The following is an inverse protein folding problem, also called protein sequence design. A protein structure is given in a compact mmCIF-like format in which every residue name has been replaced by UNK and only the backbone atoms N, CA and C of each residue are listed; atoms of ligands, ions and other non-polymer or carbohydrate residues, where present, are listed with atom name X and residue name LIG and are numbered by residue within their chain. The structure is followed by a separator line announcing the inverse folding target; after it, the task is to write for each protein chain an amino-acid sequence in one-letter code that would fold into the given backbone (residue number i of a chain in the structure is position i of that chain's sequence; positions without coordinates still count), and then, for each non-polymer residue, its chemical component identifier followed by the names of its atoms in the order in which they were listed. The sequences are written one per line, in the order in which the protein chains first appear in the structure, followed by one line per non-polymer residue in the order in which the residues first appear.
data_IF_676738438388
#
_entry.id   IF_676738438388
#
_cell.length_a   1.000
_cell.length_b   1.000
_cell.length_c   1.000
_cell.angle_alpha   90.00
_cell.angle_beta   90.00
_cell.angle_gamma   90.00
#
_symmetry.space_group_name_H-M   'P 1'
#
loop_
_entity.id
_entity.type
_entity.pdbx_description
1 polymer ?
#
# COMPACT_ATOMS: atom_id res chain seq x y z
N UNK A 1 -2.64 -13.17 81.44
CA UNK A 1 -0.81 -13.36 80.55
C UNK A 1 -1.32 -13.09 79.18
N UNK A 2 -1.31 -12.10 78.21
CA UNK A 2 -0.68 -11.75 77.51
C UNK A 2 -2.22 -12.64 76.13
N UNK A 3 -2.86 -11.66 75.39
CA UNK A 3 -3.03 -11.29 73.84
C UNK A 3 -3.82 -12.11 73.98
N UNK A 4 -5.04 -12.22 72.86
CA UNK A 4 -5.54 -10.66 72.10
C UNK A 4 -6.85 -11.28 71.00
N UNK A 5 -7.83 -10.87 71.23
CA UNK A 5 -8.80 -10.65 70.32
C UNK A 5 -8.87 -11.35 68.88
N UNK A 6 -9.93 -11.76 68.84
CA UNK A 6 -11.07 -11.12 67.91
C UNK A 6 -11.35 -11.78 66.45
N UNK A 7 -12.00 -12.75 66.11
CA UNK A 7 -13.10 -12.70 64.48
C UNK A 7 -14.40 -13.23 64.73
N UNK A 8 -15.46 -12.23 64.83
CA UNK A 8 -15.92 -12.57 64.67
C UNK A 8 -16.63 -11.93 63.25
N UNK A 9 -16.87 -12.22 62.09
CA UNK A 9 -18.06 -11.82 61.93
C UNK A 9 -18.07 -12.52 60.48
N UNK A 10 -18.96 -13.58 60.21
CA UNK A 10 -19.62 -14.71 59.09
C UNK A 10 -20.61 -13.65 58.60
N UNK A 11 -20.66 -13.96 57.07
CA UNK A 11 -21.87 -14.41 56.13
C UNK A 11 -21.80 -13.05 54.97
N UNK A 12 -21.52 -13.36 53.82
CA UNK A 12 -22.52 -12.70 52.41
C UNK A 12 -21.33 -12.23 51.70
N UNK A 13 -20.18 -13.04 50.87
CA UNK A 13 -20.32 -12.63 49.36
C UNK A 13 -20.89 -13.97 49.12
N UNK A 14 -21.22 -14.02 47.98
CA UNK A 14 -21.71 -15.52 46.94
C UNK A 14 -20.25 -15.69 46.12
N UNK A 15 -19.77 -16.67 46.50
CA UNK A 15 -18.72 -17.39 45.32
C UNK A 15 -19.81 -17.95 44.24
N UNK A 16 -19.49 -17.07 43.11
CA UNK A 16 -20.16 -17.34 42.00
C UNK A 16 -18.50 -18.64 41.62
N UNK A 17 -18.91 -19.57 41.45
CA UNK A 17 -18.50 -20.88 40.71
C UNK A 17 -17.32 -19.73 39.37
N UNK A 18 -16.38 -19.98 40.07
CA UNK A 18 -15.35 -19.68 38.81
C UNK A 18 -15.40 -20.77 37.80
N UNK A 19 -16.11 -20.19 36.03
CA UNK A 19 -15.68 -21.25 35.47
C UNK A 19 -14.10 -21.17 35.05
N UNK A 20 -14.13 -22.44 35.40
CA UNK A 20 -12.55 -22.97 35.02
C UNK A 20 -12.78 -23.63 33.18
N UNK A 21 -13.17 -22.67 32.36
CA UNK A 21 -13.09 -23.01 31.20
C UNK A 21 -11.18 -22.65 31.22
N UNK A 22 -11.13 -24.33 30.70
CA UNK A 22 -9.40 -24.36 30.65
C UNK A 22 -8.65 -23.78 29.74
N UNK A 23 -8.06 -22.53 30.53
CA UNK A 23 -6.80 -22.13 29.70
C UNK A 23 -5.90 -23.15 30.45
N UNK A 24 -5.38 -23.47 28.60
CA UNK A 24 -3.99 -24.27 28.52
C UNK A 24 -3.28 -24.01 29.16
N UNK A 25 -2.50 -24.73 29.93
CA UNK A 25 -0.90 -24.77 31.15
C UNK A 25 -0.39 -24.07 30.42
N UNK A 26 0.12 -24.13 28.74
CA UNK A 26 1.16 -24.46 28.13
C UNK A 26 1.23 -22.64 27.25
N UNK A 27 -0.02 -21.97 27.32
CA UNK A 27 -0.30 -20.52 26.99
C UNK A 27 0.04 -20.05 27.82
N UNK A 28 0.27 -20.46 29.50
CA UNK A 28 0.73 -19.64 30.56
C UNK A 28 2.28 -19.72 30.52
N UNK A 29 3.04 -21.04 30.21
CA UNK A 29 4.37 -20.91 30.13
C UNK A 29 5.11 -19.95 28.52
N UNK A 30 3.81 -20.36 27.76
CA UNK A 30 5.29 -19.83 26.19
C UNK A 30 4.42 -19.10 25.61
N UNK A 31 4.54 -18.11 24.88
CA UNK A 31 3.42 -16.94 23.80
C UNK A 31 4.72 -16.52 22.97
N UNK A 32 4.46 -16.64 21.60
CA UNK A 32 5.42 -16.21 20.79
C UNK A 32 4.62 -15.42 19.34
N UNK A 33 5.15 -14.65 18.82
CA UNK A 33 5.00 -14.07 17.79
C UNK A 33 5.53 -12.76 17.28
N UNK A 34 5.84 -13.46 15.88
CA UNK A 34 6.58 -12.32 15.08
C UNK A 34 6.38 -12.28 13.58
N UNK A 35 6.70 -11.06 13.20
CA UNK A 35 6.14 -11.10 11.62
C UNK A 35 7.88 -11.76 10.56
N UNK A 36 7.73 -11.98 9.48
CA UNK A 36 8.97 -12.40 8.72
C UNK A 36 10.19 -11.23 8.14
N UNK A 37 9.96 -10.21 9.24
CA UNK A 37 10.87 -9.17 8.72
C UNK A 37 12.46 -8.91 9.02
N UNK A 38 12.88 -8.35 8.06
CA UNK A 38 14.66 -8.26 7.93
C UNK A 38 15.20 -6.81 7.76
N UNK A 39 16.04 -7.09 8.68
CA UNK A 39 16.61 -5.39 8.86
C UNK A 39 17.62 -5.53 7.16
N UNK A 40 18.14 -4.40 6.69
CA UNK A 40 19.28 -4.39 6.15
C UNK A 40 20.04 -3.72 7.06
N UNK A 41 21.30 -3.80 6.90
CA UNK A 41 22.53 -3.20 7.69
C UNK A 41 22.59 -1.75 6.73
N UNK A 42 23.07 -0.94 7.90
CA UNK A 42 23.04 0.75 7.05
C UNK A 42 24.30 0.82 6.18
N UNK A 43 24.17 1.41 5.53
CA UNK A 43 25.51 1.42 4.63
C UNK A 43 26.33 2.99 4.72
N UNK A 44 25.85 3.48 5.92
CA UNK A 44 26.79 4.59 6.15
C UNK A 44 26.79 5.00 7.98
N UNK A 45 27.50 5.71 8.37
CA UNK A 45 27.57 5.31 9.85
C UNK A 45 26.17 6.76 10.28
N UNK A 46 25.50 7.53 9.77
CA UNK A 46 24.44 7.55 10.55
C UNK A 46 23.21 7.22 9.78
N UNK A 47 23.39 6.31 9.11
CA UNK A 47 21.92 6.01 8.20
C UNK A 47 21.11 4.66 8.92
N UNK A 48 20.88 4.41 10.27
CA UNK A 48 20.05 3.86 11.16
C UNK A 48 19.03 4.54 10.71
N UNK A 49 18.12 5.46 10.98
CA UNK A 49 17.43 5.80 9.91
C UNK A 49 16.66 5.23 9.05
N UNK A 50 17.70 5.49 7.86
CA UNK A 50 17.27 4.90 6.58
C UNK A 50 17.25 3.82 6.23
N UNK A 51 18.11 3.07 6.85
CA UNK A 51 18.02 1.73 6.93
C UNK A 51 16.74 0.95 7.71
N UNK A 52 16.11 1.61 9.04
CA UNK A 52 15.04 1.21 9.42
C UNK A 52 14.01 1.35 8.25
N UNK A 53 13.80 2.67 7.61
CA UNK A 53 12.33 2.77 7.48
C UNK A 53 12.68 2.08 5.78
N UNK A 54 13.41 2.09 5.14
CA UNK A 54 13.46 1.51 4.00
C UNK A 54 13.49 -0.21 4.04
N UNK A 55 13.46 -0.84 5.16
CA UNK A 55 13.54 -2.24 5.39
C UNK A 55 12.15 -2.52 5.90
N UNK A 56 11.10 -1.44 6.58
CA UNK A 56 9.59 -1.42 6.45
C UNK A 56 9.43 -0.95 5.33
N UNK A 57 9.86 -0.39 4.65
CA UNK A 57 8.63 -0.48 3.09
C UNK A 57 9.21 -1.90 2.97
N UNK A 58 9.95 -2.39 2.51
CA UNK A 58 10.57 -3.63 1.95
C UNK A 58 9.45 -4.84 2.74
N UNK A 59 9.39 -4.76 3.79
CA UNK A 59 8.52 -5.74 4.91
C UNK A 59 7.23 -5.81 4.44
N UNK A 60 6.43 -4.69 4.23
CA UNK A 60 5.23 -4.28 3.64
C UNK A 60 4.79 -4.25 2.58
N UNK A 61 6.17 -3.86 1.49
CA UNK A 61 6.06 -4.02 0.12
C UNK A 61 7.16 -4.59 -0.51
N UNK A 62 7.56 -6.14 -0.80
CA UNK A 62 8.67 -6.55 -1.19
C UNK A 62 9.22 -6.37 -2.39
N UNK A 63 8.47 -5.02 -3.17
CA UNK A 63 8.35 -4.71 -4.44
C UNK A 63 8.93 -3.36 -4.32
N UNK A 64 8.86 -3.00 -2.73
CA UNK A 64 9.41 -1.57 -2.98
C UNK A 64 10.94 -0.71 -3.61
N UNK A 65 10.88 -0.29 -4.14
CA UNK A 65 11.83 0.48 -4.92
C UNK A 65 12.88 1.35 -3.83
N UNK A 66 12.36 1.63 -2.85
CA UNK A 66 13.48 2.71 -1.78
C UNK A 66 14.81 1.73 -1.24
N UNK A 67 15.98 2.51 -1.48
CA UNK A 67 16.90 2.47 -0.55
C UNK A 67 17.17 2.94 0.28
N UNK A 68 18.38 3.14 0.92
CA UNK A 68 19.15 3.75 1.69
C UNK A 68 19.38 5.33 1.41
N UNK A 69 19.59 4.82 0.15
CA UNK A 69 20.76 6.75 -0.39
C UNK A 69 19.44 6.83 -1.23
N UNK A 70 18.33 6.44 -1.76
CA UNK A 70 16.73 7.11 -1.91
C UNK A 70 16.21 8.08 -1.25
N UNK A 71 15.98 7.22 -0.01
CA UNK A 71 15.30 7.83 1.42
C UNK A 71 16.05 8.82 1.66
N UNK A 72 17.55 8.98 1.57
CA UNK A 72 18.40 10.09 2.07
C UNK A 72 18.28 11.41 1.22
N UNK A 73 18.06 10.73 -0.22
CA UNK A 73 18.03 11.91 -1.25
C UNK A 73 16.42 12.78 -0.68
N UNK A 74 15.68 12.15 -0.54
CA UNK A 74 14.56 12.68 -0.34
C UNK A 74 14.17 13.35 0.96
N UNK A 75 14.29 12.46 1.99
CA UNK A 75 14.78 13.22 3.35
C UNK A 75 15.23 14.57 3.79
N UNK A 76 16.48 14.79 2.49
CA UNK A 76 17.25 16.04 2.82
C UNK A 76 16.92 16.72 2.12
N UNK A 77 16.11 16.71 1.10
CA UNK A 77 15.83 17.33 -0.23
C UNK A 77 17.20 17.09 -1.24
N UNK A 78 17.53 16.03 -1.11
CA UNK A 78 19.25 16.10 -1.96
C UNK A 78 19.31 15.14 -3.07
N UNK A 79 20.08 15.11 -3.76
CA UNK A 79 19.89 14.21 -5.43
C UNK A 79 21.01 13.13 -5.46
N UNK A 80 22.12 13.57 -4.67
CA UNK A 80 23.61 12.98 -4.74
C UNK A 80 23.92 12.22 -3.74
N UNK A 81 23.16 12.18 -3.40
CA UNK A 81 23.06 10.92 -1.82
C UNK A 81 23.50 9.16 -2.14
N UNK A 82 22.77 8.76 -3.49
CA UNK A 82 23.51 7.71 -4.32
C UNK A 82 24.90 7.57 -4.72
N UNK A 83 25.21 8.72 -4.82
CA UNK A 83 26.62 8.61 -5.57
C UNK A 83 28.05 7.75 -5.28
N UNK A 84 28.68 7.61 -5.39
CA UNK A 84 30.01 6.96 -4.80
C UNK A 84 31.13 7.71 -4.89
N UNK A 85 32.06 8.00 -3.60
CA UNK A 85 31.54 8.14 -2.24
C UNK A 85 30.54 9.00 -1.96
N UNK A 86 29.70 8.14 -1.04
CA UNK A 86 28.66 9.06 -0.56
C UNK A 86 28.74 10.06 -0.07
N UNK A 87 28.52 11.49 -0.54
CA UNK A 87 28.87 12.73 0.03
C UNK A 87 28.85 12.96 1.26
N UNK A 88 29.88 13.87 2.02
CA UNK A 88 29.54 13.92 3.44
C UNK A 88 28.04 14.82 4.03
N UNK A 89 27.60 15.49 2.82
CA UNK A 89 26.07 16.18 3.20
C UNK A 89 25.01 15.51 3.63
N UNK A 90 25.11 13.81 3.16
CA UNK A 90 24.09 13.04 3.18
C UNK A 90 24.24 11.86 3.95
N UNK A 91 25.79 11.63 4.63
CA UNK A 91 26.05 11.00 5.71
C UNK A 91 25.49 11.68 6.97
N UNK A 92 24.18 12.21 7.78
CA UNK A 92 23.96 12.82 8.40
C UNK A 92 23.13 12.02 9.58
N UNK A 93 22.90 12.72 10.86
CA UNK A 93 21.74 12.18 11.58
C UNK A 93 20.29 12.78 11.11
N UNK A 94 19.27 12.13 11.20
CA UNK A 94 18.21 12.14 11.13
C UNK A 94 16.97 11.72 11.69
N UNK A 95 15.53 12.22 11.23
CA UNK A 95 14.35 11.81 12.12
C UNK A 95 13.84 10.31 11.09
N UNK A 96 13.43 9.66 12.50
CA UNK A 96 12.67 8.44 11.72
C UNK A 96 11.10 8.46 11.10
N UNK A 97 10.72 8.94 11.60
CA UNK A 97 9.45 9.55 11.32
C UNK A 97 9.34 10.32 10.16
N UNK A 98 9.83 11.06 10.64
CA UNK A 98 10.12 11.85 8.61
C UNK A 98 10.81 11.12 7.52
N UNK A 99 11.34 10.15 8.04
CA UNK A 99 12.13 8.93 7.09
C UNK A 99 10.69 7.81 6.76
N UNK A 100 9.86 7.82 7.33
CA UNK A 100 9.01 6.77 7.32
C UNK A 100 8.06 7.46 6.42
N UNK A 101 7.82 9.12 6.68
CA UNK A 101 6.85 9.66 6.11
C UNK A 101 7.19 9.76 4.70
N UNK A 102 8.40 9.87 4.23
CA UNK A 102 9.05 9.35 2.71
C UNK A 102 8.75 8.04 1.97
N UNK A 103 8.82 7.31 3.09
CA UNK A 103 8.19 5.21 2.16
C UNK A 103 7.10 5.43 2.64
N UNK A 104 6.09 6.51 3.10
CA UNK A 104 4.82 6.26 3.66
C UNK A 104 4.13 4.94 4.50
N UNK A 105 5.20 4.89 5.57
CA UNK A 105 4.77 3.79 6.68
C UNK A 105 4.61 4.74 7.61
N UNK A 106 4.67 5.97 7.99
CA UNK A 106 4.19 6.53 9.24
C UNK A 106 3.31 6.77 9.88
N UNK A 107 3.02 6.22 10.73
CA UNK A 107 1.07 6.26 11.35
C UNK A 107 1.79 7.50 12.79
N UNK A 108 2.41 7.44 13.96
CA UNK A 108 2.81 8.24 14.98
C UNK A 108 3.83 7.97 15.55
N UNK A 109 4.39 9.26 16.56
CA UNK A 109 4.99 8.98 17.23
C UNK A 109 4.65 9.11 18.61
N UNK A 110 5.72 8.32 19.83
CA UNK A 110 5.06 8.39 21.64
C UNK A 110 6.52 7.78 22.01
N UNK A 111 6.24 8.01 23.35
CA UNK A 111 7.06 7.77 24.06
C UNK A 111 7.32 5.57 23.87
N UNK A 112 7.97 4.94 25.02
CA UNK A 112 7.75 3.51 25.38
C UNK A 112 6.95 3.13 24.73
N UNK A 113 6.37 2.06 24.06
CA UNK A 113 5.05 1.67 23.68
C UNK A 113 4.88 0.14 25.03
N UNK A 114 3.68 0.16 25.81
CA UNK A 114 3.53 -1.20 26.76
C UNK A 114 3.70 -2.36 25.53
N UNK A 115 4.22 -3.22 26.16
CA UNK A 115 4.09 -4.97 26.21
C UNK A 115 2.83 -5.35 25.12
N UNK A 116 1.56 -5.00 25.63
CA UNK A 116 0.38 -5.06 25.18
C UNK A 116 0.22 -4.32 23.89
N UNK A 117 0.54 -3.06 24.04
CA UNK A 117 0.35 -2.33 22.62
C UNK A 117 1.13 -2.77 21.40
N UNK A 118 2.62 -2.91 21.98
CA UNK A 118 3.42 -3.68 20.66
C UNK A 118 2.83 -5.04 20.20
N UNK A 119 2.20 -5.84 21.13
CA UNK A 119 1.41 -7.38 20.65
C UNK A 119 0.58 -6.90 20.06
N UNK A 120 -0.58 -6.13 20.12
CA UNK A 120 -1.59 -5.87 19.34
C UNK A 120 -0.93 -5.19 17.79
N UNK A 121 -0.15 -4.75 17.92
CA UNK A 121 0.43 -4.05 16.51
C UNK A 121 1.16 -5.19 15.71
N UNK A 122 1.58 -6.24 16.36
CA UNK A 122 2.69 -7.02 15.81
C UNK A 122 1.33 -8.47 15.26
N UNK A 123 0.31 -8.45 16.10
CA UNK A 123 -0.89 -9.22 15.84
C UNK A 123 -2.06 -8.67 14.82
N UNK A 124 -2.13 -7.81 14.97
CA UNK A 124 -2.43 -7.24 13.15
C UNK A 124 -1.06 -6.27 11.91
N UNK A 125 0.04 -7.67 11.95
CA UNK A 125 0.65 -7.70 10.97
C UNK A 125 1.78 -6.55 10.66
N UNK A 126 1.63 -5.42 11.62
CA UNK A 126 2.62 -3.82 11.38
C UNK A 126 4.02 -4.13 12.77
N UNK A 127 5.03 -4.01 11.99
CA UNK A 127 6.06 -4.20 13.10
C UNK A 127 6.16 -2.42 13.67
N UNK A 128 6.94 -2.22 14.51
CA UNK A 128 7.23 -0.57 15.30
C UNK A 128 8.80 -0.11 14.97
N UNK A 129 9.26 0.54 14.28
CA UNK A 129 10.49 1.11 15.08
C UNK A 129 10.64 1.91 16.24
N UNK A 130 11.02 1.76 16.77
CA UNK A 130 12.33 2.00 17.92
C UNK A 130 13.52 2.92 17.95
N UNK A 131 13.17 4.16 18.82
CA UNK A 131 14.44 4.63 19.24
C UNK A 131 15.07 4.54 20.78
N UNK A 132 15.96 4.00 20.36
CA UNK A 132 17.05 3.86 21.82
C UNK A 132 18.20 5.33 22.09
N UNK A 133 17.92 5.77 22.94
CA UNK A 133 18.71 7.07 23.34
C UNK A 133 20.33 6.48 24.28
N UNK A 134 21.14 7.05 23.90
CA UNK A 134 22.50 6.69 24.65
C UNK A 134 22.75 7.29 26.24
N UNK A 135 23.32 7.18 27.09
CA UNK A 135 23.68 8.10 27.89
C UNK A 135 24.93 8.80 27.68
N UNK A 136 25.42 8.90 26.42
CA UNK A 136 26.93 9.57 25.98
C UNK A 136 26.16 10.61 24.79
N UNK A 137 24.86 10.76 24.67
CA UNK A 137 24.12 11.25 23.55
C UNK A 137 24.00 11.19 22.43
N UNK A 138 23.15 11.11 21.39
CA UNK A 138 22.64 10.50 20.21
C UNK A 138 21.29 9.63 20.61
N UNK A 139 21.52 8.84 19.12
CA UNK A 139 19.90 8.04 19.66
C UNK A 139 20.79 6.47 18.38
N UNK A 140 19.49 5.82 18.26
CA UNK A 140 19.57 4.63 17.41
C UNK A 140 18.26 3.86 17.19
N UNK A 141 17.96 3.61 15.78
CA UNK A 141 17.06 3.37 15.45
C UNK A 141 16.64 2.05 15.18
N UNK A 142 16.00 1.03 15.04
CA UNK A 142 15.62 -0.30 14.98
C UNK A 142 14.44 -0.73 14.68
N UNK A 143 14.06 -1.81 14.19
CA UNK A 143 12.50 -2.40 14.15
C UNK A 143 12.33 -3.16 15.16
N UNK A 144 10.86 -3.43 16.33
CA UNK A 144 10.54 -4.49 16.90
C UNK A 144 9.72 -5.34 15.92
N UNK A 145 9.78 -6.44 15.40
CA UNK A 145 9.04 -7.18 14.54
C UNK A 145 8.19 -8.56 15.61
N UNK A 146 8.43 -8.79 16.69
CA UNK A 146 8.20 -9.58 17.16
C UNK A 146 7.48 -9.54 18.71
N UNK A 147 7.46 -10.79 19.52
CA UNK A 147 7.10 -10.39 20.96
C UNK A 147 7.04 -11.66 21.78
N UNK A 148 7.26 -12.50 22.75
CA UNK A 148 7.46 -13.15 23.29
C UNK A 148 7.42 -13.25 24.92
N UNK A 149 6.20 -14.58 25.34
CA UNK A 149 6.67 -14.50 27.37
C UNK A 149 7.35 -15.92 26.84
N UNK A 150 8.01 -15.96 27.90
CA UNK A 150 8.89 -17.42 28.50
C UNK A 150 8.69 -17.19 30.03
N UNK A 151 8.67 -18.32 30.62
CA UNK A 151 8.36 -18.39 31.74
C UNK A 151 7.85 -17.00 32.96
N UNK A 152 6.84 -16.49 31.88
CA UNK A 152 6.54 -15.32 33.25
C UNK A 152 7.63 -13.57 32.78
N UNK A 153 8.29 -14.31 31.71
CA UNK A 153 9.40 -12.73 31.12
C UNK A 153 9.04 -12.39 29.76
N UNK A 154 8.96 -11.56 29.69
CA UNK A 154 8.66 -11.02 28.03
C UNK A 154 9.80 -10.51 28.00
N UNK A 155 9.75 -10.91 26.25
CA UNK A 155 10.59 -10.21 25.78
C UNK A 155 10.15 -9.58 24.23
N UNK A 156 11.19 -8.79 23.26
CA UNK A 156 11.08 -8.33 22.02
C UNK A 156 12.02 -8.87 21.49
N UNK A 157 11.28 -9.47 20.39
CA UNK A 157 12.18 -9.70 18.79
C UNK A 157 12.26 -8.39 17.64
N UNK A 158 14.03 -8.23 17.81
CA UNK A 158 14.32 -7.10 16.83
C UNK A 158 15.43 -7.28 16.23
N UNK A 159 15.13 -6.08 15.24
CA UNK A 159 16.44 -6.11 14.18
C UNK A 159 16.66 -4.45 14.00
N UNK A 160 18.21 -4.85 14.43
CA UNK A 160 18.95 -3.31 14.70
C UNK A 160 19.83 -3.53 13.39
N UNK A 161 19.93 -2.30 12.47
CA UNK A 161 20.79 -2.13 11.29
C UNK A 161 22.25 -2.62 11.66
N UNK A 162 22.90 -2.02 12.39
CA UNK A 162 23.63 -2.30 13.36
C UNK A 162 24.13 -4.12 13.56
N UNK A 163 23.82 -4.37 14.93
CA UNK A 163 23.89 -5.31 15.88
C UNK A 163 22.94 -6.86 15.23
N UNK A 164 22.11 -6.56 14.32
CA UNK A 164 21.13 -7.42 13.40
C UNK A 164 20.09 -8.20 14.60
N UNK A 165 19.07 -9.12 14.51
CA UNK A 165 18.50 -10.02 15.38
C UNK A 165 18.89 -10.07 16.70
N UNK A 166 18.34 -9.94 17.77
CA UNK A 166 18.27 -10.42 19.19
C UNK A 166 17.23 -10.12 19.80
N UNK A 167 16.85 -10.92 20.78
CA UNK A 167 15.52 -11.00 21.54
C UNK A 167 15.47 -10.75 23.14
N UNK A 168 16.15 -9.31 23.58
CA UNK A 168 15.84 -8.45 24.78
C UNK A 168 14.67 -9.05 25.50
N UNK A 169 14.87 -9.10 26.78
CA UNK A 169 13.55 -9.08 28.00
C UNK A 169 13.22 -7.19 27.78
N UNK A 170 11.91 -7.44 28.05
CA UNK A 170 11.42 -5.92 27.61
C UNK A 170 12.09 -4.98 29.14
N UNK A 171 12.70 -5.26 29.83
CA UNK A 171 13.03 -4.54 31.16
C UNK A 171 14.75 -4.14 30.04
N UNK A 172 15.31 -5.36 29.84
CA UNK A 172 16.89 -4.88 29.23
C UNK A 172 16.52 -3.74 28.08
N UNK A 173 15.59 -3.99 27.03
CA UNK A 173 15.46 -3.17 25.88
C UNK A 173 14.96 -1.49 26.44
N UNK A 174 14.13 -1.32 27.56
CA UNK A 174 13.77 -0.30 28.19
C UNK A 174 15.06 0.48 28.70
N UNK A 175 16.04 -0.14 29.42
CA UNK A 175 16.82 0.88 30.49
C UNK A 175 18.04 0.44 30.32
N UNK A 176 18.63 -0.86 29.16
CA UNK A 176 20.05 -0.83 29.32
C UNK A 176 20.41 -1.93 28.18
N UNK A 177 19.89 -1.42 26.56
CA UNK A 177 20.10 -1.75 25.23
C UNK A 177 21.23 -1.86 25.42
N UNK A 178 21.80 -2.98 24.81
CA UNK A 178 23.63 -3.10 24.50
C UNK A 178 24.36 -1.95 25.89
N UNK A 179 23.97 -2.36 27.07
CA UNK A 179 24.70 -1.73 28.30
C UNK A 179 24.35 -0.42 28.78
N UNK A 180 23.90 0.41 27.91
CA UNK A 180 23.50 1.62 27.81
C UNK A 180 22.26 2.39 27.19
N UNK A 181 21.91 2.07 26.44
CA UNK A 181 20.65 2.51 25.38
C UNK A 181 19.28 2.45 25.93
N UNK A 182 18.32 3.65 26.57
CA UNK A 182 17.16 3.48 27.16
C UNK A 182 16.20 3.60 26.00
N UNK A 183 15.11 2.74 25.89
CA UNK A 183 14.43 3.35 24.91
C UNK A 183 13.26 4.31 25.35
N UNK A 184 13.23 5.39 24.13
CA UNK A 184 12.71 6.53 24.43
C UNK A 184 11.60 6.83 23.49
N UNK A 185 11.48 6.33 22.18
CA UNK A 185 10.20 6.57 21.59
C UNK A 185 9.77 5.04 20.27
N UNK A 186 8.41 5.21 20.52
CA UNK A 186 8.09 4.22 19.23
C UNK A 186 7.47 5.00 18.16
N UNK A 187 7.67 4.19 17.01
CA UNK A 187 7.10 5.34 15.94
C UNK A 187 6.27 3.46 15.40
N UNK A 188 4.72 3.82 15.31
CA UNK A 188 3.86 2.57 14.91
C UNK A 188 3.53 3.09 13.34
N UNK A 189 4.00 2.10 12.93
CA UNK A 189 3.59 2.08 10.75
C UNK A 189 2.61 1.45 11.02
N UNK A 190 2.86 1.62 9.40
CA UNK A 190 1.60 0.86 8.81
C UNK A 190 2.20 0.15 7.45
N UNK A 191 1.24 -0.81 7.07
CA UNK A 191 1.56 -0.99 5.24
C UNK A 191 1.21 0.73 4.83
N UNK A 192 2.27 1.15 3.84
CA UNK A 192 1.63 2.28 2.79
C UNK A 192 0.69 1.47 2.02
N UNK A 193 0.13 3.24 1.85
CA UNK A 193 -1.54 2.81 1.59
C UNK A 193 -2.15 1.27 1.32
N UNK A 194 -2.74 0.75 1.80
CA UNK A 194 -3.22 -0.08 1.52
C UNK A 194 -3.65 -0.53 0.01
N UNK A 195 -2.70 -1.59 -0.40
CA UNK A 195 -3.54 -2.33 -1.94
C UNK A 195 -5.14 -2.29 -1.23
N UNK A 196 -5.81 -1.82 -1.90
CA UNK A 196 -7.27 -2.45 -2.03
C UNK A 196 -6.99 -4.04 -2.03
N UNK A 197 -7.06 -4.56 -1.78
CA UNK A 197 -7.31 -6.40 -1.79
C UNK A 197 -7.78 -6.33 -3.46
N UNK A 198 -7.18 -5.94 -4.31
CA UNK A 198 -7.97 -5.88 -5.58
C UNK A 198 -7.63 -7.07 -6.05
N UNK A 199 -8.89 -8.14 -6.68
CA UNK A 199 -8.38 -9.13 -7.39
C UNK A 199 -7.70 -9.58 -8.70
N UNK A 200 -6.37 -9.59 -8.63
CA UNK A 200 -5.32 -9.65 -9.59
C UNK A 200 -6.06 -10.68 -10.74
N UNK A 201 -6.43 -10.79 -11.71
CA UNK A 201 -6.84 -11.55 -12.94
C UNK A 201 -5.76 -12.15 -13.46
N UNK A 202 -5.86 -13.79 -13.35
CA UNK A 202 -4.70 -14.09 -13.90
C UNK A 202 -4.41 -14.09 -15.60
N UNK A 203 -3.27 -13.50 -16.02
CA UNK A 203 -2.86 -13.04 -17.51
C UNK A 203 -3.38 -14.33 -18.22
N UNK A 204 -4.45 -14.59 -18.76
CA UNK A 204 -4.42 -15.74 -20.29
C UNK A 204 -3.10 -15.57 -20.93
N UNK A 205 -2.38 -16.70 -21.03
CA UNK A 205 -1.09 -17.21 -21.92
C UNK A 205 -1.24 -16.38 -23.00
N UNK A 206 -2.65 -16.63 -23.89
CA UNK A 206 -2.16 -16.09 -25.18
C UNK A 206 -2.01 -14.43 -25.55
N UNK A 207 -2.72 -13.97 -24.26
CA UNK A 207 -2.68 -12.35 -23.79
C UNK A 207 -1.31 -12.01 -23.60
N UNK A 208 -0.90 -12.51 -22.56
CA UNK A 208 0.71 -12.58 -22.33
C UNK A 208 1.27 -12.53 -24.34
N UNK A 209 1.54 -13.49 -24.73
CA UNK A 209 1.83 -13.71 -25.93
C UNK A 209 2.10 -12.41 -26.86
N UNK A 210 0.66 -11.72 -27.33
CA UNK A 210 0.16 -10.66 -28.06
C UNK A 210 1.43 -9.32 -27.27
N UNK A 211 1.21 -9.29 -25.63
CA UNK A 211 1.77 -8.48 -25.18
C UNK A 211 3.36 -8.23 -26.27
N UNK A 212 3.74 -9.72 -25.39
CA UNK A 212 5.67 -9.35 -26.23
C UNK A 212 5.63 -9.46 -27.15
N UNK A 213 4.81 -9.96 -28.52
CA UNK A 213 4.83 -9.29 -30.06
C UNK A 213 5.35 -7.64 -30.02
N UNK A 214 4.32 -7.07 -29.10
CA UNK A 214 3.96 -5.47 -29.58
C UNK A 214 5.06 -4.32 -28.47
N UNK A 215 5.16 -4.74 -27.81
CA UNK A 215 6.30 -4.51 -26.84
C UNK A 215 7.28 -3.43 -27.44
N UNK A 216 8.75 -4.27 -28.52
CA UNK A 216 9.10 -3.29 -28.65
C UNK A 216 8.78 -2.12 -29.70
N UNK A 217 7.45 -1.52 -30.31
CA UNK A 217 6.30 -0.59 -30.48
C UNK A 217 6.81 0.62 -29.18
N UNK A 218 6.84 0.20 -28.02
CA UNK A 218 7.26 1.06 -26.67
C UNK A 218 8.16 1.59 -26.41
N UNK A 219 8.92 0.47 -27.11
CA UNK A 219 10.63 0.56 -27.06
C UNK A 219 11.21 2.29 -28.10
N UNK A 220 11.71 3.35 -27.58
CA UNK A 220 12.70 4.28 -28.74
C UNK A 220 12.99 3.58 -29.50
N UNK A 221 13.00 4.33 -31.12
CA UNK A 221 13.85 3.60 -32.38
C UNK A 221 14.91 4.69 -32.03
N UNK A 222 15.51 4.11 -30.87
CA UNK A 222 16.81 4.84 -30.45
C UNK A 222 18.12 4.17 -29.16
N UNK A 223 17.69 2.72 -28.91
CA UNK A 223 18.67 2.40 -28.02
C UNK A 223 18.70 0.63 -28.86
N UNK A 224 20.08 0.42 -29.43
CA UNK A 224 20.64 -1.01 -29.83
C UNK A 224 20.14 -1.80 -28.70
N UNK A 225 19.01 -2.58 -29.52
CA UNK A 225 18.95 -4.66 -29.25
C UNK A 225 18.45 -4.98 -30.33
N UNK A 226 20.32 -4.92 -31.36
CA UNK A 226 20.31 -6.17 -32.25
C UNK A 226 20.96 -7.19 -31.47
N UNK A 227 20.48 -8.39 -30.95
CA UNK A 227 21.14 -9.65 -30.41
C UNK A 227 21.83 -9.58 -29.09
N UNK A 228 21.57 -10.81 -28.44
CA UNK A 228 22.42 -11.38 -27.75
C UNK A 228 22.31 -11.13 -26.32
N UNK A 229 22.43 -12.06 -25.35
CA UNK A 229 22.07 -12.05 -24.05
C UNK A 229 23.23 -11.48 -23.26
N UNK A 230 22.77 -10.59 -22.42
CA UNK A 230 23.85 -9.47 -20.85
C UNK A 230 24.18 -8.40 -20.98
N UNK A 231 23.28 -7.25 -20.55
CA UNK A 231 23.64 -6.16 -19.86
C UNK A 231 22.71 -5.85 -19.23
N UNK A 232 23.26 -6.02 -17.42
CA UNK A 232 22.14 -5.10 -16.33
C UNK A 232 20.85 -5.01 -16.48
N UNK A 233 20.29 -6.41 -16.24
CA UNK A 233 18.86 -6.84 -16.25
C UNK A 233 18.01 -6.19 -15.55
N UNK A 234 17.33 -5.44 -15.96
CA UNK A 234 16.18 -4.06 -15.01
C UNK A 234 15.13 -5.13 -15.33
N UNK A 235 14.45 -5.78 -14.25
CA UNK A 235 13.80 -6.14 -14.19
C UNK A 235 12.16 -6.03 -14.48
N UNK A 236 11.20 -6.52 -15.82
CA UNK A 236 10.50 -6.26 -16.12
C UNK A 236 9.40 -6.85 -15.49
N UNK A 237 8.30 -6.59 -15.33
CA UNK A 237 7.18 -7.53 -14.96
C UNK A 237 5.84 -6.92 -15.40
N UNK A 238 5.42 -7.76 -15.94
CA UNK A 238 3.71 -7.41 -16.33
C UNK A 238 2.45 -7.70 -14.88
N UNK A 239 1.63 -6.76 -14.70
CA UNK A 239 0.94 -7.26 -13.24
C UNK A 239 -0.56 -6.05 -13.82
N UNK A 240 -1.15 -6.45 -12.33
CA UNK A 240 -2.43 -5.50 -12.19
C UNK A 240 -3.11 -5.74 -13.20
N UNK A 241 -3.67 -6.30 -13.99
CA UNK A 241 -4.43 -6.91 -15.02
C UNK A 241 -6.04 -6.20 -14.35
N UNK A 242 -6.15 -5.51 -14.90
CA UNK A 242 -7.71 -4.76 -14.77
C UNK A 242 -9.17 -4.74 -15.93
N UNK A 243 -9.77 -4.69 -15.97
CA UNK A 243 -10.88 -4.35 -16.53
C UNK A 243 -11.09 -2.99 -17.26
N UNK A 244 -11.09 -2.91 -18.48
CA UNK A 244 -11.65 -1.37 -19.02
C UNK A 244 -13.06 -1.30 -19.44
N UNK A 245 -14.08 -0.52 -18.95
CA UNK A 245 -15.16 -0.42 -19.10
C UNK A 245 -15.25 0.74 -20.22
N UNK A 246 -15.29 0.72 -21.08
CA UNK A 246 -15.45 2.30 -22.15
C UNK A 246 -17.49 1.96 -22.32
N UNK A 247 -17.61 3.43 -22.14
CA UNK A 247 -18.97 3.83 -21.93
C UNK A 247 -19.16 4.67 -23.02
N UNK A 248 -19.86 4.54 -23.86
CA UNK A 248 -20.37 5.59 -24.99
C UNK A 248 -21.38 6.28 -24.46
N UNK A 249 -22.04 7.66 -25.12
CA UNK A 249 -22.33 8.76 -25.02
C UNK A 249 -23.97 8.52 -24.62
N UNK A 250 -24.53 8.10 -25.40
CA UNK A 250 -26.05 7.25 -25.65
C UNK A 250 -26.26 6.18 -24.54
N UNK A 251 -25.07 5.17 -23.74
CA UNK A 251 -25.30 4.65 -22.99
C UNK A 251 -25.32 5.27 -21.57
N UNK A 252 -24.36 6.62 -21.29
CA UNK A 252 -24.16 7.23 -20.40
C UNK A 252 -25.94 8.56 -20.30
N UNK A 253 -25.93 8.69 -21.49
CA UNK A 253 -27.08 9.60 -21.44
C UNK A 253 -28.78 8.92 -20.86
N UNK A 254 -29.05 7.38 -21.48
CA UNK A 254 -29.63 6.63 -20.85
C UNK A 254 -29.58 6.05 -19.37
N UNK A 255 -28.38 6.37 -18.46
CA UNK A 255 -28.13 5.70 -17.29
C UNK A 255 -28.78 6.97 -16.47
N UNK A 256 -29.11 7.98 -16.84
CA UNK A 256 -29.05 9.54 -15.85
C UNK A 256 -30.52 10.25 -16.61
N UNK A 257 -31.32 9.54 -17.22
CA UNK A 257 -32.52 10.23 -17.43
C UNK A 257 -33.45 9.07 -16.81
N UNK A 258 -34.19 9.68 -16.02
CA UNK A 258 -35.00 9.01 -14.55
C UNK A 258 -36.14 8.70 -15.10
N UNK A 259 -36.77 7.93 -14.40
CA UNK A 259 -38.16 7.46 -14.07
C UNK A 259 -39.18 6.49 -14.74
N UNK A 260 -38.14 5.57 -15.65
CA UNK A 260 -39.48 4.28 -16.26
C UNK A 260 -38.16 3.23 -16.67
N UNK A 261 -37.10 3.19 -16.57
CA UNK A 261 -36.05 2.03 -16.53
C UNK A 261 -35.22 1.54 -15.55
N UNK A 262 -35.77 1.01 -14.14
CA UNK A 262 -35.06 -0.26 -13.88
C UNK A 262 -33.89 -0.99 -14.79
N UNK A 263 -33.36 0.04 -15.23
CA UNK A 263 -31.20 -0.16 -15.70
C UNK A 263 -30.72 -0.33 -14.87
N UNK A 264 -30.64 -1.31 -14.13
CA UNK A 264 -29.62 -1.72 -12.94
C UNK A 264 -28.02 -1.30 -13.26
N UNK A 265 -27.72 -0.85 -12.61
CA UNK A 265 -26.29 -0.23 -12.58
C UNK A 265 -25.57 -1.71 -12.81
N UNK A 266 -26.36 -3.43 -12.96
CA UNK A 266 -25.99 -4.38 -13.26
C UNK A 266 -26.28 -4.55 -14.22
N UNK A 267 -27.25 -4.21 -14.81
CA UNK A 267 -26.93 -4.63 -16.54
C UNK A 267 -26.32 -3.54 -17.07
N UNK A 268 -25.89 -2.15 -16.92
CA UNK A 268 -25.00 -1.24 -17.48
C UNK A 268 -23.07 -2.09 -16.95
N UNK A 269 -23.09 -3.17 -16.62
CA UNK A 269 -21.40 -3.70 -16.77
C UNK A 269 -21.68 -4.18 -18.03
N UNK A 270 -21.29 -3.41 -19.10
CA UNK A 270 -21.25 -4.78 -20.67
C UNK A 270 -19.76 -5.23 -19.54
N UNK A 271 -19.52 -6.52 -20.72
CA UNK A 271 -18.11 -7.42 -20.69
C UNK A 271 -17.20 -5.99 -20.87
N UNK A 272 -16.06 -6.41 -20.07
CA UNK A 272 -15.41 -5.80 -20.21
C UNK A 272 -14.65 -5.34 -21.83
N UNK A 273 -14.82 -4.04 -22.26
CA UNK A 273 -14.67 -4.30 -23.58
C UNK A 273 -12.76 -4.39 -24.15
N UNK A 274 -11.59 -3.98 -22.89
CA UNK A 274 -10.69 -4.22 -23.01
C UNK A 274 -10.09 -4.79 -21.25
N UNK A 275 -9.61 -5.58 -21.48
CA UNK A 275 -8.67 -5.62 -20.30
C UNK A 275 -6.89 -4.78 -20.20
N UNK A 276 -6.88 -3.70 -19.17
CA UNK A 276 -5.49 -2.77 -18.97
C UNK A 276 -4.49 -3.63 -18.26
N UNK A 277 -3.55 -4.44 -18.56
CA UNK A 277 -2.11 -4.71 -18.15
C UNK A 277 -1.48 -3.57 -17.83
N UNK A 278 -0.42 -3.63 -16.79
CA UNK A 278 0.27 -2.70 -16.80
C UNK A 278 1.78 -3.52 -16.67
N UNK A 279 3.15 -2.84 -17.45
CA UNK A 279 3.55 -3.23 -17.21
C UNK A 279 5.34 -2.48 -15.98
N UNK A 280 5.50 -2.70 -15.29
CA UNK A 280 6.94 -2.09 -14.26
C UNK A 280 7.79 -2.74 -14.83
N UNK A 281 8.89 -1.54 -14.80
CA UNK A 281 10.70 -1.99 -15.50
C UNK A 281 11.06 -1.43 -13.97
N UNK A 282 11.72 -1.92 -13.15
CA UNK A 282 12.81 -2.06 -12.11
C UNK A 282 11.54 -1.39 -10.75
N UNK A 283 10.25 -1.71 -10.77
CA UNK A 283 9.24 -1.30 -9.86
C UNK A 283 8.83 0.11 -10.14
N UNK A 284 9.17 0.83 -11.10
CA UNK A 284 8.51 1.77 -11.49
C UNK A 284 7.24 1.83 -12.70
N UNK A 285 6.51 2.71 -13.43
CA UNK A 285 5.30 2.24 -14.45
C UNK A 285 6.58 2.49 -15.76
N UNK A 286 6.09 1.39 -16.53
CA UNK A 286 6.98 0.98 -17.61
C UNK A 286 5.95 1.44 -18.80
N UNK A 287 4.77 1.22 -18.56
CA UNK A 287 3.30 1.35 -19.82
C UNK A 287 2.54 0.69 -19.29
N UNK A 288 1.38 0.59 -20.40
CA UNK A 288 -0.15 -0.18 -19.98
C UNK A 288 -0.15 -0.78 -21.50
N UNK A 289 -0.98 -1.86 -21.95
CA UNK A 289 -1.62 -2.73 -22.83
C UNK A 289 -3.01 -2.62 -22.41
N UNK A 290 -3.95 -1.99 -23.52
CA UNK A 290 -4.95 -2.12 -23.33
C UNK A 290 -5.28 -4.00 -24.34
N UNK A 291 -6.01 -4.88 -23.86
CA UNK A 291 -6.34 -5.91 -25.02
C UNK A 291 -7.28 -5.95 -24.99
N UNK A 292 -8.54 -6.62 -26.13
CA UNK A 292 -9.63 -7.05 -26.19
C UNK A 292 -9.79 -8.53 -25.32
N UNK A 293 -11.00 -7.97 -24.20
CA UNK A 293 -11.88 -8.43 -23.53
C UNK A 293 -12.81 -9.73 -24.66
N UNK A 294 -12.55 -10.88 -25.10
CA UNK A 294 -13.79 -11.46 -25.13
C UNK A 294 -13.05 -13.11 -25.78
N UNK A 295 -13.79 -13.94 -26.12
CA UNK A 295 -13.57 -15.17 -26.43
C UNK A 295 -12.76 -15.51 -27.91
N UNK A 296 -12.18 -14.71 -28.54
CA UNK A 296 -11.52 -14.68 -29.42
C UNK A 296 -9.79 -14.56 -29.50
N UNK A 297 -8.81 -14.72 -30.65
CA UNK A 297 -7.83 -14.28 -30.65
C UNK A 297 -7.60 -12.87 -29.94
N UNK A 298 -6.49 -12.63 -28.66
CA UNK A 298 -6.63 -10.92 -28.15
C UNK A 298 -5.79 -10.13 -28.85
N UNK A 299 -6.77 -8.99 -29.32
CA UNK A 299 -5.77 -7.88 -29.96
C UNK A 299 -5.47 -6.69 -28.58
N UNK A 300 -4.32 -6.19 -29.75
CA UNK A 300 -3.86 -5.05 -28.46
C UNK A 300 -4.90 -3.53 -29.07
N UNK A 301 -5.44 -3.03 -28.45
CA UNK A 301 -6.49 -1.86 -28.58
C UNK A 301 -5.87 -0.90 -28.92
N UNK A 302 -4.47 -0.48 -27.26
CA UNK A 302 -4.02 0.69 -27.35
C UNK A 302 -3.32 0.26 -26.22
N UNK A 303 -1.62 1.41 -26.72
CA UNK A 303 -0.31 0.98 -25.80
C UNK A 303 -0.14 2.28 -25.16
N UNK A 304 0.64 2.42 -24.65
CA UNK A 304 1.57 3.77 -24.01
C UNK A 304 2.93 3.39 -22.80
N UNK A 305 4.01 3.86 -23.17
CA UNK A 305 4.91 4.07 -22.63
C UNK A 305 5.27 4.20 -21.58
N UNK A 306 6.33 4.51 -20.73
CA UNK A 306 6.76 5.04 -19.88
C UNK A 306 6.53 7.05 -19.20
N UNK A 307 6.58 7.15 -20.72
CA UNK A 307 6.86 9.08 -20.70
C UNK A 307 5.71 9.27 -20.47
N UNK A 308 4.44 8.81 -20.78
CA UNK A 308 2.59 8.98 -20.67
C UNK A 308 2.42 9.21 -19.08
N UNK A 309 1.87 10.58 -18.51
CA UNK A 309 1.49 10.81 -17.24
C UNK A 309 0.39 9.77 -16.92
N UNK A 310 0.32 8.46 -17.51
CA UNK A 310 -0.62 7.49 -16.75
C UNK A 310 -0.61 7.09 -15.60
N UNK A 311 0.44 6.74 -15.55
CA UNK A 311 1.20 5.92 -14.36
C UNK A 311 0.71 6.88 -13.10
N UNK A 312 1.12 8.04 -13.12
CA UNK A 312 1.10 9.44 -12.18
C UNK A 312 0.05 9.13 -11.78
N UNK A 313 -1.14 9.45 -12.86
CA UNK A 313 -2.35 9.81 -12.61
C UNK A 313 -3.24 8.58 -11.93
N UNK A 314 -2.69 7.30 -12.40
CA UNK A 314 -3.28 5.81 -12.05
C UNK A 314 -2.90 5.22 -10.26
N UNK A 315 -1.61 6.24 -9.98
CA UNK A 315 -0.93 5.49 -8.76
C UNK A 315 -1.88 6.60 -7.81
N UNK A 316 -1.93 7.87 -8.34
CA UNK A 316 -2.48 8.87 -7.68
C UNK A 316 -4.12 8.11 -6.85
N UNK A 317 -4.88 8.10 -8.17
CA UNK A 317 -6.34 7.49 -8.20
C UNK A 317 -6.13 6.41 -7.34
N UNK A 318 -5.53 5.46 -7.40
CA UNK A 318 -5.13 4.49 -6.18
C UNK A 318 -4.82 4.84 -4.86
N UNK A 319 -4.17 5.52 -4.66
CA UNK A 319 -3.97 6.04 -3.36
C UNK A 319 -4.87 6.76 -2.82
N UNK A 320 -5.92 7.35 -3.95
CA UNK A 320 -7.17 8.22 -3.28
C UNK A 320 -8.46 7.51 -2.98
N UNK A 321 -8.44 6.04 -3.61
CA UNK A 321 -9.45 4.80 -3.51
C UNK A 321 -9.21 4.20 -2.43
N UNK A 322 -7.40 3.55 -1.92
CA UNK A 322 -7.63 3.16 -0.61
C UNK A 322 -7.78 3.39 0.57
N UNK A 323 -8.68 4.93 0.48
CA UNK A 323 -8.76 5.65 1.66
C UNK A 323 -10.15 5.21 2.43
N UNK A 324 -10.82 4.50 1.19
CA UNK A 324 -12.34 4.66 0.98
C UNK A 324 -12.54 2.97 1.69
N UNK A 325 -11.93 1.92 0.90
CA UNK A 325 -12.12 0.86 1.11
C UNK A 325 -11.66 0.52 2.74
N UNK A 326 -12.14 -0.75 3.47
CA UNK A 326 -12.26 -1.03 4.64
C UNK A 326 -11.44 -1.91 4.47
N UNK A 327 -10.77 -2.35 5.26
CA UNK A 327 -9.44 -2.98 5.66
C UNK A 327 -9.79 -4.40 5.99
N UNK A 328 -10.67 -4.70 5.42
CA UNK A 328 -11.45 -6.13 5.41
C UNK A 328 -11.02 -7.04 4.45
N UNK A 329 -10.64 -8.26 4.83
CA UNK A 329 -9.62 -8.87 3.56
C UNK A 329 -10.63 -9.21 2.41
N UNK A 330 -11.58 -8.95 1.99
CA UNK A 330 -12.40 -9.06 0.78
C UNK A 330 -11.92 -8.58 -0.67
N UNK A 331 -11.69 -9.20 -1.32
CA UNK A 331 -11.28 -9.11 -2.62
C UNK A 331 -12.61 -7.91 -3.08
N UNK A 332 -11.95 -6.83 -4.23
CA UNK A 332 -12.49 -6.08 -4.47
C UNK A 332 -12.00 -5.63 -5.80
N UNK A 333 -13.26 -6.15 -7.03
CA UNK A 333 -12.81 -5.52 -8.41
C UNK A 333 -12.37 -4.14 -8.28
N UNK A 334 -11.29 -4.18 -9.25
CA UNK A 334 -10.79 -2.91 -9.94
C UNK A 334 -10.85 -2.72 -11.13
N UNK A 335 -11.73 -2.00 -11.36
CA UNK A 335 -12.25 -1.67 -13.32
C UNK A 335 -11.36 -0.07 -14.00
N UNK A 336 -11.19 -0.18 -14.74
CA UNK A 336 -10.97 1.36 -15.15
C UNK A 336 -12.28 1.92 -16.34
N UNK A 337 -12.86 3.22 -15.67
CA UNK A 337 -14.20 3.39 -16.71
C UNK A 337 -13.75 4.07 -17.64
N UNK A 338 -14.03 4.41 -18.41
CA UNK A 338 -13.31 5.58 -20.12
C UNK A 338 -14.54 6.39 -20.26
N UNK A 339 -14.77 7.06 -20.88
CA UNK A 339 -15.18 7.57 -21.43
C UNK A 339 -14.85 8.42 -22.43
N UNK A 340 -14.93 8.02 -23.99
CA UNK A 340 -13.64 8.69 -25.11
C UNK A 340 -13.77 10.01 -25.03
N UNK A 341 -15.50 10.02 -25.72
CA UNK A 341 -16.04 11.35 -25.96
C UNK A 341 -15.97 12.08 -25.43
N UNK A 342 -16.17 11.77 -23.49
CA UNK A 342 -16.10 13.40 -22.92
C UNK A 342 -14.43 13.33 -22.19
N UNK A 343 -13.27 12.67 -22.96
CA UNK A 343 -12.27 12.58 -22.52
C UNK A 343 -12.08 11.96 -21.11
N UNK A 344 -12.78 11.36 -20.47
CA UNK A 344 -12.93 11.42 -18.77
C UNK A 344 -12.41 9.38 -18.44
N UNK A 345 -11.76 9.46 -17.57
CA UNK A 345 -10.88 8.23 -16.99
C UNK A 345 -11.14 8.23 -15.38
N UNK A 346 -11.96 6.98 -15.15
CA UNK A 346 -11.75 7.02 -13.59
C UNK A 346 -11.92 5.61 -13.28
N UNK A 347 -10.93 5.23 -12.21
CA UNK A 347 -10.60 4.10 -11.71
C UNK A 347 -11.93 3.81 -10.59
N UNK A 348 -12.70 2.62 -10.63
CA UNK A 348 -13.53 2.38 -9.98
C UNK A 348 -13.46 0.78 -9.09
N UNK A 349 -13.75 1.17 -8.24
CA UNK A 349 -13.83 -0.06 -7.46
C UNK A 349 -15.18 -0.47 -6.65
N UNK A 350 -15.57 -1.88 -6.01
CA UNK A 350 -17.11 -2.30 -6.07
C UNK A 350 -18.14 -1.94 -7.16
N UNK A 351 -19.05 -2.77 -6.65
CA UNK A 351 -20.41 -3.26 -7.72
C UNK A 351 -21.81 -2.47 -6.85
N UNK A 352 -22.48 -2.16 -8.18
CA UNK A 352 -23.59 -1.60 -8.23
C UNK A 352 -23.72 -0.52 -7.23
N UNK A 353 -24.41 0.07 -6.54
CA UNK A 353 -24.65 1.20 -5.96
C UNK A 353 -23.65 1.42 -4.97
N UNK A 354 -23.48 0.59 -4.17
CA UNK A 354 -22.09 1.02 -3.90
C UNK A 354 -20.12 1.25 -4.12
N UNK A 355 -20.56 1.14 -5.45
CA UNK A 355 -19.85 1.49 -6.42
C UNK A 355 -18.84 2.64 -6.40
N UNK A 356 -17.56 2.90 -5.50
CA UNK A 356 -16.77 4.03 -5.72
C UNK A 356 -15.80 4.69 -6.67
N UNK A 357 -16.07 5.82 -7.36
CA UNK A 357 -15.23 6.07 -8.74
C UNK A 357 -13.85 7.01 -8.11
N UNK A 358 -13.30 6.99 -8.84
CA UNK A 358 -12.02 8.44 -8.59
C UNK A 358 -11.90 8.65 -10.02
N UNK A 359 -11.90 9.97 -10.51
CA UNK A 359 -11.59 10.26 -11.33
C UNK A 359 -10.33 10.75 -11.89
N UNK A 360 -9.79 10.08 -12.60
CA UNK A 360 -7.87 10.21 -12.87
C UNK A 360 -7.90 11.29 -13.78
N UNK A 361 -8.78 11.39 -14.56
CA UNK A 361 -8.32 12.55 -16.06
C UNK A 361 -10.26 12.65 -16.56
N UNK A 362 -10.49 14.24 -16.37
CA UNK A 362 -11.81 14.52 -17.07
C UNK A 362 -11.71 16.41 -17.50
N UNK A 363 -11.82 16.63 -17.98
CA UNK A 363 -11.70 18.34 -18.50
C UNK A 363 -13.21 18.57 -18.40
N UNK A 364 -13.92 17.88 -17.52
CA UNK A 364 -15.54 18.30 -17.51
C UNK A 364 -15.45 19.21 -16.56
N UNK A 365 -16.34 20.01 -16.41
CA UNK A 365 -16.59 21.04 -15.12
C UNK A 365 -17.37 20.04 -13.94
N UNK A 366 -17.34 20.61 -12.77
CA UNK A 366 -17.73 19.97 -11.49
C UNK A 366 -17.01 17.95 -11.53
N UNK A 367 -16.27 17.91 -11.90
CA UNK A 367 -15.29 16.25 -11.76
C UNK A 367 -14.36 16.82 -11.19
N UNK A 368 -14.27 16.25 -9.90
CA UNK A 368 -13.17 16.58 -8.78
C UNK A 368 -11.92 15.53 -9.19
N UNK A 369 -10.71 15.47 -9.90
CA UNK A 369 -9.37 14.80 -10.03
C UNK A 369 -9.44 14.20 -8.43
N UNK A 370 -9.21 12.91 -8.49
CA UNK A 370 -8.66 12.01 -7.24
C UNK A 370 -9.35 12.62 -6.15
N UNK A 371 -10.87 12.74 -6.05
CA UNK A 371 -11.88 12.73 -4.87
C UNK A 371 -12.71 12.12 -5.65
N UNK A 372 -12.52 10.95 -4.19
CA UNK A 372 -13.71 9.76 -4.60
C UNK A 372 -15.15 10.32 -4.37
N UNK A 373 -15.91 9.50 -5.15
CA UNK A 373 -17.21 9.88 -4.87
C UNK A 373 -17.75 8.80 -5.73
N UNK A 374 -19.32 8.40 -5.08
CA UNK A 374 -20.50 7.27 -5.65
C UNK A 374 -20.49 7.45 -7.19
N UNK A 375 -19.82 5.94 -7.82
CA UNK A 375 -19.79 6.05 -9.49
C UNK A 375 -21.46 6.45 -9.63
N UNK A 376 -22.79 6.53 -9.07
CA UNK A 376 -23.11 6.98 -9.74
C UNK A 376 -23.10 8.45 -9.97
N UNK A 377 -22.91 9.17 -8.60
CA UNK A 377 -22.47 11.00 -8.86
C UNK A 377 -21.93 10.86 -9.77
N UNK A 378 -20.77 10.39 -10.11
CA UNK A 378 -19.78 10.90 -11.41
C UNK A 378 -20.88 10.36 -12.52
N UNK A 379 -21.50 9.94 -12.73
CA UNK A 379 -22.18 9.55 -14.07
C UNK A 379 -22.97 10.54 -14.37
N UNK A 380 -23.68 10.98 -13.53
CA UNK A 380 -24.62 11.97 -13.29
C UNK A 380 -24.42 13.35 -13.59
N UNK A 381 -22.86 13.97 -12.86
CA UNK A 381 -21.98 14.78 -12.97
C UNK A 381 -21.99 14.96 -14.91
N UNK A 382 -21.57 13.59 -15.44
CA UNK A 382 -21.13 13.36 -16.69
C UNK A 382 -22.37 13.57 -17.90
N UNK A 383 -23.77 13.38 -16.99
CA UNK A 383 -24.74 13.06 -18.25
C UNK A 383 -25.15 14.31 -19.46
N UNK A 384 -24.96 15.59 -18.70
CA UNK A 384 -25.33 16.75 -19.27
C UNK A 384 -24.25 17.28 -20.17
N UNK A 385 -22.94 16.89 -20.48
CA UNK A 385 -21.97 17.53 -21.40
C UNK A 385 -21.93 16.17 -22.45
N UNK A 386 -22.52 14.39 -21.85
CA UNK A 386 -22.97 13.58 -22.72
C UNK A 386 -23.99 14.00 -24.23
N UNK A 387 -24.93 14.61 -23.59
CA UNK A 387 -26.71 14.73 -24.05
C UNK A 387 -26.19 16.23 -24.92
N UNK A 388 -25.36 16.89 -24.77
CA UNK A 388 -24.45 18.50 -25.27
C UNK A 388 -24.29 17.81 -26.86
N UNK A 389 -22.95 16.78 -26.78
CA UNK A 389 -22.71 16.32 -27.53
C UNK A 389 -23.18 15.71 -29.06
N UNK A 390 -24.13 14.70 -27.84
CA UNK A 390 -25.19 14.15 -28.79
C UNK A 390 -26.33 14.83 -29.84
N UNK A 391 -26.81 15.89 -28.84
CA UNK A 391 -27.74 16.81 -29.68
C UNK A 391 -26.72 18.01 -30.97
N UNK A 392 -25.84 18.15 -30.64
CA UNK A 392 -24.86 18.75 -31.60
C UNK A 392 -24.70 17.79 -32.81
N UNK A 393 -24.38 16.44 -32.89
CA UNK A 393 -24.12 15.47 -33.50
C UNK A 393 -25.19 15.05 -34.44
N UNK A 394 -26.43 15.27 -34.09
CA UNK A 394 -27.54 14.96 -34.28
C UNK A 394 -28.22 16.25 -35.36
N UNK A 395 -28.08 17.62 -35.00
CA UNK A 395 -28.07 18.95 -35.72
C UNK A 395 -27.07 18.82 -36.78
N UNK A 396 -25.98 18.05 -37.04
CA UNK A 396 -24.32 17.89 -37.55
C UNK A 396 -24.72 16.94 -39.22
N UNK A 397 -25.82 15.77 -39.07
CA UNK A 397 -26.16 14.73 -39.69
C UNK A 397 -27.47 15.23 -39.98
N UNK A 398 -28.34 15.80 -39.71
CA UNK A 398 -29.83 16.62 -40.21
C UNK A 398 -29.16 17.47 -41.33
N UNK A 399 -28.00 18.73 -41.30
CA UNK A 399 -27.74 19.42 -42.42
C UNK A 399 -27.42 18.84 -43.38
#
# INVERSE_FOLDING_TARGET
MALGENSAFLSSIAISPIDYRRFKLKDLLYTAVSLPFNMQHQTQSNWCWAATSTSTSLFYRPASTWTQCRVANSALALTTCCGSPVPGACNVAWYLDRALQVTQNFVSVSGPASFAAVQAEINAGRVLGARVGWAGGGGHFMVIYGCSTVGGVQYFNIDDPIYGKSNPSVATFSSSYQGSGTWTHTYFTKAGPPMVNIRIRELAPELLKRIWEVRPLLVPHGGDEAGGAAAGTASVSLGLAHPVQILGLSDLARAAGGAAAEVSYAAMAPEPSAIRVIETRDGEFGGFYDVSAGGGTPEVLQMASADNDYGRLFERGLAALSKQVDDDDSETDLRLLRIPALYTEAVVVGEGESAVAVPIRSPQEGVPLFEPMPLAELLARLEKPAREILDDDDELKGA
#
